data_IF_639264383724
#
_entry.id   IF_639264383724
#
_cell.length_a   1.000
_cell.length_b   1.000
_cell.length_c   1.000
_cell.angle_alpha   90.00
_cell.angle_beta   90.00
_cell.angle_gamma   90.00
#
_symmetry.space_group_name_H-M   'P 1'
#
loop_
_entity.id
_entity.type
_entity.pdbx_description
1 polymer ?
#
# COMPACT_ATOMS: atom_id res chain seq x y z
N UNK A 1 -0.31 -14.24 7.46
CA UNK A 1 -0.34 -12.86 8.30
C UNK A 1 -0.26 -11.49 7.48
N UNK A 2 -1.39 -11.09 7.28
CA UNK A 2 -1.22 -9.97 6.49
C UNK A 2 0.31 -8.88 7.10
N UNK A 3 1.07 -8.06 5.61
CA UNK A 3 2.04 -7.69 5.98
C UNK A 3 2.51 -6.97 7.63
N UNK A 4 3.86 -6.82 7.95
CA UNK A 4 3.92 -6.18 9.17
C UNK A 4 3.54 -4.61 9.35
N UNK A 5 2.55 -4.05 8.42
CA UNK A 5 2.35 -2.90 8.49
C UNK A 5 1.23 -2.46 9.87
N UNK A 6 1.12 -3.24 10.60
CA UNK A 6 0.16 -3.15 11.69
C UNK A 6 1.13 -3.36 13.22
N UNK A 7 2.54 -3.59 12.84
CA UNK A 7 3.67 -4.14 13.99
C UNK A 7 4.46 -2.49 13.82
N UNK A 8 4.54 -2.51 12.73
CA UNK A 8 5.42 -1.11 12.38
C UNK A 8 4.91 -1.01 10.95
N UNK A 9 4.34 0.89 11.28
CA UNK A 9 3.92 0.79 9.80
C UNK A 9 5.12 1.80 9.30
N UNK A 10 4.56 2.09 7.78
CA UNK A 10 6.09 2.97 7.37
C UNK A 10 5.48 4.71 7.81
N UNK A 11 6.64 5.18 7.81
CA UNK A 11 6.76 6.58 7.90
C UNK A 11 5.85 7.24 6.95
N UNK A 12 4.93 8.04 7.60
CA UNK A 12 3.96 9.10 6.89
C UNK A 12 2.80 8.08 6.05
N UNK A 13 2.86 6.89 6.58
CA UNK A 13 1.63 6.20 6.20
C UNK A 13 0.49 6.59 7.45
N UNK A 14 -1.14 7.20 6.65
CA UNK A 14 -1.91 7.92 7.43
C UNK A 14 -2.94 6.49 7.46
N UNK A 15 -3.04 5.85 6.72
CA UNK A 15 -4.22 5.03 6.62
C UNK A 15 -4.02 3.75 5.98
N UNK A 16 -3.56 2.52 6.27
CA UNK A 16 -3.94 1.57 5.29
C UNK A 16 -5.20 0.81 5.49
N UNK A 17 -5.57 -0.16 4.18
CA UNK A 17 -6.80 -0.33 3.98
C UNK A 17 -6.31 -1.45 2.89
N UNK A 18 -6.87 -3.50 3.27
CA UNK A 18 -6.49 -4.18 2.05
C UNK A 18 -7.41 -4.78 1.93
N UNK A 19 -7.93 -5.17 0.23
CA UNK A 19 -9.12 -6.32 0.09
C UNK A 19 -9.90 -6.90 -1.04
N UNK A 20 -10.48 -7.76 -0.82
CA UNK A 20 -11.05 -8.75 -1.91
C UNK A 20 -11.51 -7.54 -2.79
N UNK A 21 -11.73 -7.74 -4.45
CA UNK A 21 -12.50 -6.78 -5.46
C UNK A 21 -13.03 -7.87 -6.89
N UNK A 22 -13.79 -7.12 -7.63
CA UNK A 22 -13.84 -8.47 -8.93
C UNK A 22 -12.34 -8.09 -9.80
N UNK A 23 -12.02 -9.34 -10.15
CA UNK A 23 -10.85 -9.58 -10.68
C UNK A 23 -9.31 -9.80 -9.38
N UNK A 24 -9.53 -9.68 -8.45
CA UNK A 24 -8.33 -9.27 -7.51
C UNK A 24 -8.08 -8.85 -6.51
N UNK A 25 -7.65 -7.94 -5.88
CA UNK A 25 -7.34 -7.55 -4.64
C UNK A 25 -7.00 -5.88 -4.62
N UNK A 26 -7.54 -4.81 -4.11
CA UNK A 26 -7.36 -3.72 -3.78
C UNK A 26 -6.44 -3.20 -2.95
N UNK A 27 -5.66 -2.52 -2.96
CA UNK A 27 -5.04 -1.29 -1.42
C UNK A 27 -5.14 -0.24 -1.73
N UNK A 28 -6.08 0.33 -0.45
CA UNK A 28 -5.73 1.80 -0.75
C UNK A 28 -5.10 2.36 0.81
N UNK A 29 -4.19 3.20 0.26
CA UNK A 29 -3.55 3.93 1.68
C UNK A 29 -3.22 5.36 1.10
N UNK A 30 -3.59 5.85 2.55
CA UNK A 30 -3.25 7.58 2.30
C UNK A 30 -1.86 7.77 2.89
N UNK A 31 -1.31 8.27 2.54
CA UNK A 31 0.02 9.19 2.64
C UNK A 31 -0.02 10.60 2.74
N UNK A 32 1.07 10.73 3.70
CA UNK A 32 1.51 12.47 4.37
C UNK A 32 2.20 13.04 3.25
N UNK A 33 2.61 12.13 2.22
CA UNK A 33 3.29 12.78 1.21
C UNK A 33 3.64 11.96 -0.23
N UNK A 34 3.53 12.24 -1.25
CA UNK A 34 4.21 10.92 -2.47
C UNK A 34 5.73 10.66 -1.77
N UNK A 35 6.53 11.70 -1.31
CA UNK A 35 8.05 11.29 -1.23
C UNK A 35 7.96 10.00 -0.10
N UNK A 36 6.91 9.76 1.41
CA UNK A 36 6.94 9.23 1.72
C UNK A 36 6.62 7.32 1.41
N UNK A 37 6.00 7.53 0.54
CA UNK A 37 5.23 6.83 -0.19
C UNK A 37 6.63 6.30 -1.18
N UNK A 38 7.16 6.81 -1.89
CA UNK A 38 8.42 6.45 -2.92
C UNK A 38 9.59 5.93 -1.45
N UNK A 39 10.14 6.38 -0.70
CA UNK A 39 10.85 5.65 0.67
C UNK A 39 10.30 4.35 0.78
N UNK A 40 8.59 4.37 0.67
CA UNK A 40 8.04 3.16 1.66
C UNK A 40 8.76 1.79 -0.13
N UNK A 41 8.69 2.17 -1.11
CA UNK A 41 8.62 1.54 -2.42
C UNK A 41 9.75 1.11 -2.51
N UNK A 42 11.13 2.42 -2.19
CA UNK A 42 12.48 2.08 -2.35
C UNK A 42 12.87 1.02 -1.05
N UNK A 43 12.59 0.86 0.29
CA UNK A 43 12.23 0.10 1.21
C UNK A 43 12.36 -1.06 1.48
N UNK A 44 11.94 -1.90 0.75
CA UNK A 44 12.19 -3.22 0.16
C UNK A 44 10.61 -3.92 0.50
N UNK A 45 9.69 -3.04 0.47
CA UNK A 45 7.66 -3.38 -0.23
C UNK A 45 8.16 -4.31 -1.46
N UNK A 46 8.52 -3.62 -2.58
CA UNK A 46 8.94 -3.75 -4.01
C UNK A 46 9.43 -5.48 -4.17
N UNK A 47 10.75 -5.81 -3.50
CA UNK A 47 11.01 -6.64 -3.14
C UNK A 47 10.14 -7.57 -2.64
N UNK A 48 9.61 -7.38 -1.29
CA UNK A 48 8.93 -8.82 -0.25
C UNK A 48 7.63 -8.60 -1.30
N UNK A 49 6.99 -7.71 -2.37
CA UNK A 49 5.81 -7.97 -2.29
C UNK A 49 6.34 -9.12 -3.87
N UNK A 50 7.33 -9.02 -4.00
CA UNK A 50 7.87 -9.62 -5.25
C UNK A 50 8.05 -11.44 -4.76
N UNK A 51 8.52 -11.29 -3.61
CA UNK A 51 8.64 -12.59 -2.60
C UNK A 51 7.76 -13.40 -2.46
N UNK A 52 6.19 -12.47 -2.41
CA UNK A 52 5.07 -13.28 -2.27
C UNK A 52 4.35 -13.60 -3.51
N UNK A 53 5.20 -13.65 -4.67
CA UNK A 53 4.59 -14.43 -5.93
C UNK A 53 4.21 -15.44 -5.65
N UNK A 54 2.69 -15.82 -7.10
CA UNK A 54 1.84 -16.78 -6.80
C UNK A 54 0.59 -16.86 -5.79
N UNK A 55 1.18 -15.94 -4.70
CA UNK A 55 0.08 -15.70 -3.34
C UNK A 55 0.07 -13.76 -2.86
N UNK A 56 0.53 -13.04 -3.67
CA UNK A 56 0.83 -11.89 -2.97
C UNK A 56 0.25 -10.82 -4.35
N UNK A 57 0.82 -10.78 -5.49
CA UNK A 57 -0.60 -10.02 -6.75
C UNK A 57 0.36 -11.11 -8.24
N UNK A 58 -0.56 -11.51 -8.65
CA UNK A 58 -0.29 -12.34 -10.04
C UNK A 58 0.28 -11.26 -11.16
N UNK A 59 0.28 -9.98 -11.37
CA UNK A 59 0.56 -9.21 -11.99
C UNK A 59 0.99 -8.16 -11.35
N UNK A 60 1.90 -7.17 -12.18
CA UNK A 60 2.43 -5.78 -11.05
C UNK A 60 0.85 -5.03 -10.77
N UNK A 61 0.27 -4.43 -9.41
CA UNK A 61 -0.52 -3.41 -9.30
C UNK A 61 -0.37 -2.37 -9.99
N UNK A 62 -1.81 -2.36 -10.88
CA UNK A 62 -1.75 -0.48 -11.41
C UNK A 62 -2.19 0.43 -10.31
N UNK A 63 -0.67 0.97 -9.86
CA UNK A 63 -1.09 2.11 -9.13
C UNK A 63 -1.35 3.54 -9.64
N UNK A 64 -2.65 3.86 -9.18
CA UNK A 64 -3.62 4.87 -9.35
C UNK A 64 -3.43 5.70 -8.00
N UNK A 65 -2.66 7.64 -8.76
CA UNK A 65 -2.62 8.17 -7.61
C UNK A 65 -3.41 9.34 -8.23
N UNK A 66 -4.10 10.08 -6.78
CA UNK A 66 -4.74 11.36 -6.52
C UNK A 66 -4.18 12.62 -5.22
N UNK A 67 -4.28 13.38 -5.64
CA UNK A 67 -4.43 14.66 -4.11
C UNK A 67 -5.44 14.36 -3.15
N UNK A 68 -5.52 13.87 -2.17
CA UNK A 68 -6.60 14.32 -1.15
C UNK A 68 -6.63 15.48 -1.03
N UNK A 69 -7.56 15.97 -0.83
CA UNK A 69 -7.96 17.42 -0.75
C UNK A 69 -8.79 17.89 0.70
N UNK A 70 -9.57 16.70 1.05
CA UNK A 70 -10.42 16.86 2.38
C UNK A 70 -10.27 15.55 2.99
N UNK A 71 -10.55 15.53 4.26
CA UNK A 71 -10.26 13.78 5.18
C UNK A 71 -11.06 13.97 6.06
N UNK A 72 -12.20 13.89 5.90
CA UNK A 72 -13.18 14.47 7.34
C UNK A 72 -12.86 12.60 8.18
N UNK A 73 -12.95 12.42 9.62
CA UNK A 73 -12.70 11.21 10.03
C UNK A 73 -13.77 11.28 11.30
N UNK A 74 -14.78 10.61 11.51
CA UNK A 74 -15.66 10.48 12.47
C UNK A 74 -15.44 10.63 13.80
#
# INVERSE_FOLDING_TARGET
SHTRVDENPPEGLIFHSAGPMDGGWRIIDFWESRAAFERFLESGYGPAAQALGDQGFATQPHIEEFPVHNIIKP
#
